data_IF_715210094191
#
_entry.id   IF_715210094191
#
_cell.length_a   1.000
_cell.length_b   1.000
_cell.length_c   1.000
_cell.angle_alpha   90.00
_cell.angle_beta   90.00
_cell.angle_gamma   90.00
#
_symmetry.space_group_name_H-M   'P 1'
#
loop_
_entity.id
_entity.type
_entity.pdbx_description
1 polymer ?
#
# COMPACT_ATOMS: atom_id res chain seq x y z
N UNK A 1 10.38 10.01 -13.82
CA UNK A 1 8.43 10.91 -13.69
C UNK A 1 7.75 10.31 -13.82
N UNK A 2 6.64 9.74 -13.24
CA UNK A 2 5.57 9.25 -13.90
C UNK A 2 4.63 10.28 -14.82
N UNK A 3 4.12 10.00 -15.84
CA UNK A 3 3.63 11.30 -16.91
C UNK A 3 2.66 12.51 -16.36
N UNK A 4 1.89 12.13 -15.02
CA UNK A 4 0.82 13.24 -14.89
C UNK A 4 1.11 13.05 -13.26
N UNK A 5 2.25 13.14 -12.99
CA UNK A 5 2.38 13.80 -11.33
C UNK A 5 3.94 14.56 -11.27
N UNK A 6 4.05 16.06 -10.57
CA UNK A 6 5.46 16.42 -10.25
C UNK A 6 5.98 15.72 -9.23
N UNK A 7 5.52 14.43 -8.26
CA UNK A 7 5.97 13.60 -7.46
C UNK A 7 7.19 12.55 -8.53
N UNK A 8 8.93 12.72 -8.29
CA UNK A 8 9.51 11.56 -9.20
C UNK A 8 9.73 10.35 -8.54
N UNK A 9 8.76 9.60 -9.22
CA UNK A 9 8.75 8.37 -8.55
C UNK A 9 9.56 7.50 -9.86
N UNK A 10 10.88 7.15 -8.72
CA UNK A 10 12.18 6.64 -9.53
C UNK A 10 12.56 6.11 -8.28
N UNK A 11 13.91 5.19 -8.38
CA UNK A 11 14.48 4.48 -7.14
C UNK A 11 14.98 5.39 -5.99
N UNK A 12 15.21 5.05 -5.07
CA UNK A 12 14.23 4.68 -4.48
C UNK A 12 13.48 4.39 -4.25
N UNK A 13 11.97 3.59 -4.78
CA UNK A 13 10.49 3.57 -3.91
C UNK A 13 10.41 2.59 -3.48
N UNK A 14 8.75 3.15 -2.52
CA UNK A 14 7.96 2.11 -1.92
C UNK A 14 6.43 2.05 -2.94
N UNK A 15 6.01 0.71 -3.56
CA UNK A 15 5.22 0.91 -4.22
C UNK A 15 3.83 -0.64 -3.48
N UNK A 16 3.27 0.19 -3.49
CA UNK A 16 1.73 -0.59 -2.61
C UNK A 16 0.66 -0.43 -2.99
N UNK A 17 0.21 -1.82 -3.47
CA UNK A 17 -1.14 -2.00 -4.10
C UNK A 17 -2.52 -2.67 -3.37
N UNK A 18 -3.35 -1.72 -3.16
CA UNK A 18 -4.21 -2.02 -2.22
C UNK A 18 -5.32 -2.22 -3.19
N UNK A 19 -5.31 -3.12 -3.86
CA UNK A 19 -5.96 -4.42 -4.65
C UNK A 19 -6.82 -4.84 -3.19
N UNK A 20 -7.33 -6.23 -3.70
CA UNK A 20 -8.55 -7.41 -2.68
C UNK A 20 -7.31 -7.93 -2.08
N UNK A 21 -6.35 -8.35 -2.39
CA UNK A 21 -4.91 -8.57 -1.77
C UNK A 21 -4.31 -7.85 -2.25
N UNK A 22 -2.90 -7.46 -0.99
CA UNK A 22 -1.62 -6.58 -0.81
C UNK A 22 -0.59 -7.46 -1.55
N UNK A 23 -0.49 -6.28 -3.05
CA UNK A 23 1.06 -6.65 -2.89
C UNK A 23 1.88 -5.23 -3.62
N UNK A 24 3.30 -5.69 -3.36
CA UNK A 24 4.16 -4.05 -3.03
C UNK A 24 5.63 -4.39 -3.34
N UNK A 25 6.35 -3.71 -3.22
CA UNK A 25 7.66 -3.55 -3.30
C UNK A 25 7.99 -2.28 -3.17
N UNK A 26 9.48 -2.93 -2.10
CA UNK A 26 10.68 -1.65 -1.64
C UNK A 26 11.72 -1.59 -2.02
N UNK A 27 12.15 -1.10 -3.16
CA UNK A 27 13.43 -0.38 -3.65
C UNK A 27 14.49 0.06 -3.43
N UNK A 28 16.13 -0.51 -2.72
CA UNK A 28 16.78 0.09 -2.59
C UNK A 28 17.30 1.32 -3.00
N UNK A 29 17.87 2.00 -2.44
CA UNK A 29 18.41 2.98 -2.56
C UNK A 29 19.94 2.68 -3.90
N UNK A 30 20.25 3.45 -4.39
CA UNK A 30 21.13 3.84 -5.32
C UNK A 30 22.21 4.51 -5.28
N UNK A 31 23.40 4.21 -5.39
CA UNK A 31 24.93 5.39 -5.13
C UNK A 31 24.27 5.97 -6.82
N UNK A 32 24.64 7.54 -6.86
CA UNK A 32 24.52 8.13 -8.36
C UNK A 32 25.52 7.55 -9.00
N UNK A 33 26.95 7.16 -8.47
CA UNK A 33 27.91 7.09 -8.81
C UNK A 33 28.49 5.51 -9.55
N UNK A 34 27.22 4.42 -8.60
CA UNK A 34 27.35 3.15 -8.89
C UNK A 34 27.82 2.95 -10.23
N UNK A 35 28.70 2.09 -11.08
CA UNK A 35 28.75 1.31 -12.25
C UNK A 35 27.49 0.82 -12.67
N UNK A 36 26.43 -0.28 -11.68
CA UNK A 36 25.60 -0.99 -12.09
C UNK A 36 24.37 0.00 -11.44
N UNK A 37 23.70 1.49 -11.83
CA UNK A 37 22.64 2.04 -11.38
C UNK A 37 21.52 0.79 -11.16
N UNK A 38 21.30 -0.21 -10.63
CA UNK A 38 20.07 -0.84 -10.53
C UNK A 38 19.72 -1.08 -9.19
N UNK A 39 18.62 -0.53 -8.29
CA UNK A 39 18.07 -0.73 -7.47
C UNK A 39 17.68 -1.99 -7.37
N UNK A 40 18.13 -2.52 -5.92
CA UNK A 40 17.99 -4.38 -5.48
C UNK A 40 16.20 -4.18 -4.98
N UNK A 41 15.79 -5.17 -4.78
CA UNK A 41 14.59 -5.44 -4.06
C UNK A 41 15.32 -5.55 -2.61
N UNK A 42 14.50 -5.07 -1.34
CA UNK A 42 14.90 -4.44 -0.02
C UNK A 42 13.82 -5.12 0.78
N UNK A 43 12.84 -5.57 0.10
CA UNK A 43 11.39 -5.48 0.75
C UNK A 43 10.18 -5.79 -0.51
N UNK A 44 9.02 -6.37 0.63
CA UNK A 44 8.29 -7.02 -0.57
C UNK A 44 6.75 -6.81 0.40
N UNK A 45 5.72 -6.32 0.08
CA UNK A 45 4.30 -6.56 0.76
C UNK A 45 3.47 -7.79 0.15
N UNK A 46 2.81 -8.49 0.97
CA UNK A 46 1.98 -9.47 0.61
C UNK A 46 0.21 -9.47 1.79
N UNK A 47 -0.60 -10.70 1.29
CA UNK A 47 -1.74 -10.95 1.82
C UNK A 47 -2.97 -10.02 1.79
N UNK A 48 -3.55 -9.46 2.77
CA UNK A 48 -4.68 -8.99 2.43
C UNK A 48 -4.63 -7.63 2.54
N UNK A 49 -5.61 -6.97 1.69
CA UNK A 49 -5.77 -5.16 1.57
C UNK A 49 -7.42 -5.10 1.61
N UNK A 50 -7.58 -5.27 0.62
CA UNK A 50 -9.47 -5.11 0.10
C UNK A 50 -10.08 -6.24 0.82
N UNK A 51 -9.81 -7.18 1.25
CA UNK A 51 -10.54 -8.22 1.60
C UNK A 51 -11.28 -8.24 3.07
N UNK A 52 -10.03 -7.24 3.95
CA UNK A 52 -10.62 -7.09 5.07
C UNK A 52 -11.83 -6.20 4.84
N UNK A 53 -11.80 -5.14 4.50
CA UNK A 53 -13.26 -4.06 3.98
C UNK A 53 -14.24 -5.17 3.60
N UNK A 54 -13.55 -5.57 2.42
CA UNK A 54 -14.77 -6.15 2.15
C UNK A 54 -16.00 -7.36 2.76
N UNK A 55 -15.24 -7.84 3.75
CA UNK A 55 -16.05 -8.70 4.82
C UNK A 55 -16.73 -7.63 5.78
N UNK A 56 -16.61 -7.12 6.38
CA UNK A 56 -17.25 -5.54 7.16
C UNK A 56 -18.70 -5.65 6.37
N UNK A 57 -18.18 -5.47 5.00
CA UNK A 57 -19.42 -4.83 3.92
C UNK A 57 -20.60 -5.99 3.88
N UNK A 58 -19.67 -7.17 3.87
CA UNK A 58 -20.88 -8.47 3.77
C UNK A 58 -21.20 -8.64 4.66
N UNK A 59 -21.09 -8.29 6.14
CA UNK A 59 -21.89 -8.07 6.88
C UNK A 59 -23.02 -8.03 7.53
N UNK A 60 -23.56 -6.37 6.77
CA UNK A 60 -24.69 -5.69 6.44
C UNK A 60 -25.79 -6.57 5.50
N UNK A 61 -25.22 -7.97 5.01
CA UNK A 61 -26.57 -8.13 3.68
C UNK A 61 -26.54 -7.28 2.46
N UNK A 62 -26.38 -6.34 2.40
CA UNK A 62 -26.50 -5.38 1.21
C UNK A 62 -25.46 -5.53 0.11
N UNK A 63 -24.80 -6.68 -0.04
CA UNK A 63 -23.44 -7.00 -0.71
C UNK A 63 -23.97 -8.63 -1.19
N UNK A 64 -23.77 -9.13 -2.33
CA UNK A 64 -23.84 -10.48 -2.46
C UNK A 64 -22.68 -11.35 -1.29
N UNK A 65 -23.44 -12.39 -0.99
CA UNK A 65 -22.68 -12.91 0.45
C UNK A 65 -20.97 -13.91 -1.12
N UNK A 66 -20.09 -13.80 0.06
CA UNK A 66 -19.05 -14.37 -1.00
C UNK A 66 -18.15 -13.66 -2.06
N UNK A 67 -19.25 -12.92 -2.58
CA UNK A 67 -18.13 -12.40 -3.76
C UNK A 67 -18.44 -10.25 -3.69
N UNK A 68 -19.57 -10.09 -2.18
CA UNK A 68 -19.90 -8.79 -2.47
C UNK A 68 -18.61 -7.81 -1.75
N UNK A 69 -18.26 -6.72 -2.01
CA UNK A 69 -17.35 -5.76 -2.30
C UNK A 69 -17.61 -4.43 -1.60
N UNK A 70 -16.26 -4.00 -0.51
CA UNK A 70 -17.16 -2.43 -0.46
C UNK A 70 -17.37 -1.72 -1.98
N UNK A 71 -16.65 -2.43 -3.01
CA UNK A 71 -17.09 -0.79 -3.96
C UNK A 71 -18.50 -1.22 -4.13
N UNK A 72 -19.32 -2.53 -4.54
CA UNK A 72 -20.51 -2.52 -4.65
C UNK A 72 -21.86 -2.16 -3.90
N UNK A 73 -21.12 -1.78 -2.16
CA UNK A 73 -21.84 -0.98 -1.88
C UNK A 73 -21.78 0.50 -1.59
N UNK A 74 -20.88 1.40 -1.81
CA UNK A 74 -20.21 2.53 -2.18
C UNK A 74 -20.18 3.21 -3.11
N UNK A 75 -19.50 2.54 -4.39
CA UNK A 75 -19.04 3.06 -5.48
C UNK A 75 -18.28 4.44 -5.50
N UNK A 76 -18.11 5.28 -6.40
CA UNK A 76 -17.38 6.11 -6.04
C UNK A 76 -17.56 7.19 -5.52
N UNK A 77 -18.74 7.19 -4.76
CA UNK A 77 -19.42 8.47 -4.12
C UNK A 77 -18.47 8.38 -2.47
N UNK A 78 -17.85 9.39 -2.66
CA UNK A 78 -17.47 10.08 -1.30
C UNK A 78 -18.73 10.84 -0.66
N UNK A 79 -18.96 10.31 0.54
CA UNK A 79 -19.67 10.91 1.20
C UNK A 79 -19.09 12.42 2.27
N UNK A 80 -19.10 13.32 1.19
CA UNK A 80 -18.82 14.49 2.17
C UNK A 80 -18.44 15.17 3.29
N UNK A 81 -18.13 15.10 4.30
CA UNK A 81 -18.38 15.62 5.29
C UNK A 81 -16.72 15.45 6.04
N UNK A 82 -16.64 16.87 6.60
CA UNK A 82 -14.85 17.12 7.28
C UNK A 82 -15.47 16.86 8.76
N UNK A 83 -15.88 15.44 9.32
CA UNK A 83 -16.42 15.43 10.54
C UNK A 83 -14.84 14.85 11.42
N UNK A 84 -14.98 15.63 12.39
CA UNK A 84 -13.49 14.80 13.41
C UNK A 84 -13.72 13.10 13.69
N UNK A 85 -13.31 12.54 13.62
CA UNK A 85 -13.47 11.24 14.32
C UNK A 85 -13.67 10.71 15.16
N UNK A 86 -15.40 10.57 15.05
CA UNK A 86 -16.18 10.07 16.70
C UNK A 86 -15.69 9.14 16.77
N UNK A 87 -15.64 9.37 18.47
CA UNK A 87 -15.10 8.21 19.76
C UNK A 87 -16.17 6.54 19.31
N UNK A 88 -16.85 7.33 18.79
CA UNK A 88 -17.92 5.74 18.21
C UNK A 88 -16.76 4.96 17.34
N UNK A 89 -16.63 5.94 15.65
CA UNK A 89 -15.49 5.55 14.79
C UNK A 89 -14.27 4.86 15.39
N UNK A 90 -13.76 5.70 16.12
CA UNK A 90 -12.44 5.38 17.00
C UNK A 90 -12.42 3.90 17.58
N UNK A 91 -13.61 3.71 18.15
CA UNK A 91 -13.75 2.44 19.09
C UNK A 91 -13.70 1.43 18.53
N UNK A 92 -14.59 1.15 16.91
CA UNK A 92 -15.00 0.33 15.91
C UNK A 92 -13.77 0.43 15.01
N UNK A 93 -12.59 1.18 14.88
CA UNK A 93 -11.33 1.04 14.20
C UNK A 93 -10.22 0.17 15.29
N UNK A 94 -10.55 0.70 16.43
CA UNK A 94 -9.15 -0.08 17.03
C UNK A 94 -9.84 -1.45 17.41
N UNK A 95 -10.98 -1.89 17.74
CA UNK A 95 -11.64 -3.20 17.53
C UNK A 95 -11.05 -3.95 16.11
N UNK A 96 -11.49 -3.27 14.94
CA UNK A 96 -11.30 -4.27 13.53
C UNK A 96 -9.19 -4.22 13.66
N UNK A 97 -8.48 -3.45 14.22
CA UNK A 97 -7.18 -3.42 13.98
C UNK A 97 -6.72 -4.56 15.05
N UNK A 98 -7.04 -4.35 16.15
CA UNK A 98 -7.00 -5.94 16.96
C UNK A 98 -6.70 -7.14 16.06
N UNK A 99 -7.82 -7.21 15.83
CA UNK A 99 -7.99 -8.59 14.53
C UNK A 99 -6.72 -8.54 13.39
N UNK A 100 -6.23 -7.25 12.88
CA UNK A 100 -5.57 -7.44 11.98
C UNK A 100 -4.27 -7.78 12.44
N UNK A 101 -3.15 -8.58 12.22
CA UNK A 101 -1.67 -9.07 11.96
C UNK A 101 -0.97 -8.26 10.92
N UNK A 102 0.11 -7.42 11.03
CA UNK A 102 0.47 -6.35 9.95
C UNK A 102 2.39 -6.74 11.10
N UNK A 103 2.88 -7.40 10.20
CA UNK A 103 4.27 -7.84 11.07
C UNK A 103 5.24 -8.27 9.49
N UNK A 104 6.62 -8.45 9.69
CA UNK A 104 7.40 -9.56 8.86
C UNK A 104 6.54 -11.09 9.19
N UNK A 105 6.81 -11.32 7.78
CA UNK A 105 6.30 -12.69 7.81
C UNK A 105 7.12 -13.75 8.03
N UNK A 106 6.48 -14.14 9.19
CA UNK A 106 7.76 -15.77 9.33
C UNK A 106 8.13 -16.40 8.24
N UNK A 107 9.47 -17.14 8.38
CA UNK A 107 9.80 -17.94 7.39
C UNK A 107 9.21 -19.00 6.93
N UNK A 108 8.96 -19.49 8.39
CA UNK A 108 8.14 -20.76 8.41
C UNK A 108 6.59 -20.96 7.76
N UNK A 109 6.24 -19.59 7.05
CA UNK A 109 4.84 -19.49 6.83
C UNK A 109 5.00 -19.76 5.01
N UNK A 110 3.77 -20.54 4.44
CA UNK A 110 4.13 -20.93 3.01
C UNK A 110 2.22 -19.86 2.32
N UNK A 111 1.68 -19.30 3.33
CA UNK A 111 0.84 -18.32 3.29
C UNK A 111 1.02 -17.20 4.64
N UNK A 112 0.59 -16.17 4.01
CA UNK A 112 -0.05 -14.82 4.96
C UNK A 112 -1.58 -14.51 4.17
N UNK A 113 -2.03 -14.25 5.54
CA UNK A 113 -3.70 -14.42 4.57
C UNK A 113 -4.10 -15.09 3.45
N UNK A 114 -4.66 -15.33 2.62
CA UNK A 114 -4.96 -15.87 1.51
C UNK A 114 -3.76 -16.11 0.54
N UNK A 115 -2.79 -15.38 0.82
CA UNK A 115 -1.30 -15.04 -0.81
C UNK A 115 -0.59 -15.99 -0.23
N UNK A 116 -0.25 -17.53 -1.57
CA UNK A 116 0.88 -17.92 -0.97
C UNK A 116 1.86 -17.33 -0.94
N UNK A 117 3.79 -17.54 -0.08
CA UNK A 117 4.15 -17.19 -0.42
C UNK A 117 5.44 -17.87 -0.01
N UNK A 118 6.97 -17.54 -0.24
CA UNK A 118 7.72 -18.00 0.08
C UNK A 118 9.28 -17.09 1.24
N UNK A 119 8.44 -17.20 2.03
CA UNK A 119 8.84 -16.46 3.08
C UNK A 119 10.19 -16.90 3.58
N UNK A 120 10.80 -18.63 3.84
CA UNK A 120 12.04 -18.93 3.19
C UNK A 120 12.82 -18.55 2.36
N UNK A 121 12.16 -18.17 0.92
CA UNK A 121 13.61 -17.79 -0.19
C UNK A 121 13.44 -16.31 0.33
N UNK A 122 12.47 -15.66 0.47
CA UNK A 122 12.66 -14.02 0.81
C UNK A 122 13.85 -13.82 1.90
N UNK A 123 13.39 -14.37 3.51
CA UNK A 123 14.74 -14.24 4.11
C UNK A 123 15.67 -14.80 4.20
N UNK A 124 16.41 -15.90 3.30
CA UNK A 124 17.75 -16.17 2.44
C UNK A 124 17.89 -15.14 1.84
N UNK A 125 17.27 -14.10 0.81
CA UNK A 125 17.93 -13.45 0.10
C UNK A 125 17.99 -12.20 0.85
N UNK A 126 17.69 -11.70 2.11
CA UNK A 126 17.40 -10.82 2.71
C UNK A 126 16.41 -9.84 2.46
N UNK A 127 15.42 -10.06 1.62
CA UNK A 127 14.24 -9.32 1.86
C UNK A 127 13.21 -9.56 2.46
N UNK A 128 12.82 -8.13 3.00
CA UNK A 128 12.08 -8.06 4.34
C UNK A 128 10.75 -8.23 3.54
N UNK A 129 10.24 -9.09 3.54
CA UNK A 129 8.52 -9.82 3.58
C UNK A 129 7.57 -8.84 4.69
N UNK A 130 6.94 -8.00 4.39
CA UNK A 130 5.86 -7.35 5.31
C UNK A 130 4.41 -7.78 4.91
N UNK A 131 3.79 -8.90 5.76
CA UNK A 131 2.89 -9.04 5.95
C UNK A 131 1.35 -8.69 6.04
N UNK A 132 0.13 -8.62 5.76
CA UNK A 132 -1.10 -8.25 6.03
C UNK A 132 -2.71 -8.91 6.40
N UNK A 133 -2.71 -9.86 7.59
CA UNK A 133 -3.79 -10.79 7.80
C UNK A 133 -4.62 -10.50 8.90
N UNK A 134 -5.49 -10.89 8.28
CA UNK A 134 -6.90 -10.79 9.59
C UNK A 134 -6.79 -12.45 10.82
N UNK A 135 -6.53 -12.57 11.42
CA UNK A 135 -5.95 -13.86 12.17
C UNK A 135 -5.08 -14.60 11.87
N UNK A 136 -5.22 -16.17 11.47
CA UNK A 136 -4.57 -16.79 10.74
C UNK A 136 -4.90 -17.38 9.18
N UNK A 137 -4.60 -16.85 8.44
CA UNK A 137 -5.39 -17.08 6.78
C UNK A 137 -6.29 -16.94 6.32
N UNK A 138 -6.29 -15.51 6.94
CA UNK A 138 -7.80 -15.34 7.24
C UNK A 138 -8.64 -15.58 8.34
N UNK A 139 -8.58 -16.31 9.09
CA UNK A 139 -9.71 -16.80 10.05
C UNK A 139 -10.62 -15.62 10.91
N UNK A 140 -10.19 -14.28 11.06
CA UNK A 140 -11.00 -14.01 11.46
C UNK A 140 -11.82 -13.12 10.75
N UNK A 141 -12.32 -13.39 9.51
CA UNK A 141 -13.14 -12.67 8.19
C UNK A 141 -14.84 -13.01 9.02
N UNK A 142 -15.28 -13.70 10.06
CA UNK A 142 -16.40 -14.18 10.41
C UNK A 142 -16.57 -13.03 11.30
N UNK A 143 -15.85 -13.20 12.21
CA UNK A 143 -15.46 -11.73 13.20
C UNK A 143 -15.48 -10.10 12.86
N UNK A 144 -14.90 -10.14 11.46
CA UNK A 144 -15.49 -8.87 10.33
C UNK A 144 -16.07 -8.51 9.97
N UNK A 145 -17.26 -9.58 9.73
CA UNK A 145 -18.51 -9.69 9.16
C UNK A 145 -19.52 -9.33 10.44
N UNK A 146 -19.37 -9.75 11.71
CA UNK A 146 -20.18 -9.61 12.94
C UNK A 146 -19.94 -8.04 12.89
N UNK A 147 -18.78 -7.34 13.26
CA UNK A 147 -18.70 -6.17 13.47
C UNK A 147 -19.20 -5.17 12.22
N UNK A 148 -18.88 -5.72 10.89
CA UNK A 148 -19.92 -4.56 9.68
C UNK A 148 -21.18 -5.02 9.95
N UNK A 149 -22.15 -6.01 10.72
CA UNK A 149 -23.37 -6.19 10.96
C UNK A 149 -24.01 -4.96 11.93
N UNK A 150 -23.03 -5.44 12.85
CA UNK A 150 -23.51 -4.16 14.34
C UNK A 150 -22.93 -2.63 14.21
N UNK A 151 -22.12 -2.26 13.20
CA UNK A 151 -22.03 -0.97 13.02
C UNK A 151 -23.16 -0.44 12.28
N UNK A 152 -23.35 -1.29 10.90
CA UNK A 152 -24.77 -1.29 10.17
C UNK A 152 -25.86 -1.38 11.26
N UNK A 153 -26.16 -2.25 11.93
CA UNK A 153 -27.53 -2.26 12.34
C UNK A 153 -27.03 -0.86 13.38
N UNK A 154 -26.18 -0.67 14.04
CA UNK A 154 -26.90 0.39 15.23
C UNK A 154 -26.48 1.79 14.65
N UNK A 155 -25.41 1.94 13.88
CA UNK A 155 -24.99 3.29 13.58
C UNK A 155 -25.37 3.81 12.05
N UNK A 156 -25.71 2.60 10.87
CA UNK A 156 -26.01 2.94 9.76
C UNK A 156 -24.92 3.17 8.82
N UNK A 157 -24.69 2.92 7.62
CA UNK A 157 -24.37 2.73 6.06
C UNK A 157 -23.12 3.86 6.45
N UNK A 158 -23.16 4.99 6.77
CA UNK A 158 -22.37 6.14 6.90
C UNK A 158 -21.31 6.11 7.83
N UNK A 159 -21.11 5.50 9.04
CA UNK A 159 -20.33 5.12 9.75
C UNK A 159 -19.37 4.13 9.64
N UNK A 160 -20.23 3.23 9.02
CA UNK A 160 -19.72 1.50 8.18
C UNK A 160 -18.51 2.41 7.30
N UNK A 161 -19.04 3.85 6.08
CA UNK A 161 -18.14 3.91 5.27
C UNK A 161 -16.44 4.69 5.70
N UNK A 162 -16.93 5.64 7.01
CA UNK A 162 -16.08 6.28 7.98
C UNK A 162 -15.27 4.86 8.22
N UNK A 163 -15.64 4.02 9.06
CA UNK A 163 -14.74 3.29 9.72
C UNK A 163 -14.01 2.74 8.80
N UNK A 164 -14.51 2.08 7.78
CA UNK A 164 -13.72 1.59 6.67
C UNK A 164 -12.49 2.45 6.22
N UNK A 165 -13.11 3.95 5.85
CA UNK A 165 -11.59 4.26 5.52
C UNK A 165 -10.54 5.11 6.49
N UNK A 166 -10.86 5.01 7.57
CA UNK A 166 -10.02 4.76 8.51
C UNK A 166 -9.32 3.46 8.92
N UNK A 167 -9.85 2.38 8.67
CA UNK A 167 -9.35 0.86 9.09
C UNK A 167 -7.87 1.07 7.53
N UNK A 168 -8.66 1.06 6.27
CA UNK A 168 -8.09 1.22 5.26
C UNK A 168 -6.69 2.14 5.17
N UNK A 169 -6.95 3.33 5.82
CA UNK A 169 -5.71 4.59 5.91
C UNK A 169 -4.69 3.59 6.84
N UNK A 170 -5.13 3.13 8.49
CA UNK A 170 -4.49 2.92 9.14
C UNK A 170 -3.89 1.32 9.01
N UNK A 171 -4.20 0.84 8.05
CA UNK A 171 -3.42 -0.42 7.22
C UNK A 171 -2.10 0.02 6.51
N UNK A 172 -2.57 0.98 5.69
CA UNK A 172 -1.48 1.86 5.14
C UNK A 172 -0.36 2.06 5.75
N UNK A 173 -0.69 2.95 6.99
CA UNK A 173 0.61 3.34 7.85
C UNK A 173 1.26 2.68 8.55
N UNK A 174 0.20 1.70 9.25
CA UNK A 174 1.14 0.28 9.76
C UNK A 174 1.98 -0.55 9.22
N UNK A 175 1.36 -0.77 8.23
CA UNK A 175 2.55 -1.16 6.96
C UNK A 175 4.09 -0.25 6.82
N UNK A 176 4.08 0.99 6.36
CA UNK A 176 5.20 1.64 6.46
C UNK A 176 5.95 1.57 7.75
N UNK A 177 5.02 1.73 8.55
CA UNK A 177 6.12 1.56 10.07
C UNK A 177 6.94 0.38 9.94
N UNK A 178 6.00 -0.86 9.98
CA UNK A 178 6.83 -1.80 9.74
C UNK A 178 8.11 -1.67 8.94
N UNK A 179 7.97 -1.19 7.57
CA UNK A 179 9.32 -0.90 6.91
C UNK A 179 10.34 0.40 7.17
N UNK A 180 9.58 1.17 8.04
CA UNK A 180 10.51 2.09 8.95
C UNK A 180 11.36 1.49 9.83
N UNK A 181 10.30 0.52 10.86
CA UNK A 181 11.40 -0.12 12.17
C UNK A 181 12.09 -1.25 11.45
N UNK A 182 11.98 -1.87 9.87
CA UNK A 182 13.19 -2.61 10.00
C UNK A 182 13.82 -2.10 9.03
N UNK A 183 13.81 -0.17 9.13
CA UNK A 183 14.99 0.23 8.46
C UNK A 183 15.54 0.40 7.01
N UNK A 184 14.26 -0.06 6.46
CA UNK A 184 13.93 -0.37 4.55
C UNK A 184 13.63 0.75 3.94
N UNK A 185 12.76 2.23 4.62
CA UNK A 185 12.25 3.39 3.91
C UNK A 185 13.52 4.30 3.92
N UNK A 186 14.15 4.50 2.34
CA UNK A 186 15.07 5.42 2.12
C UNK A 186 14.27 7.05 2.40
N UNK A 187 15.51 7.39 3.30
CA UNK A 187 14.98 9.17 3.38
C UNK A 187 14.82 9.84 2.12
N UNK A 188 15.33 9.15 0.71
CA UNK A 188 15.00 10.25 -0.66
C UNK A 188 14.38 9.24 -1.42
N UNK A 189 13.38 8.24 -0.74
CA UNK A 189 12.08 7.16 -1.79
C UNK A 189 10.97 8.15 -1.87
N UNK A 190 10.25 7.40 -2.65
CA UNK A 190 9.05 8.05 -3.00
C UNK A 190 7.93 6.60 -2.34
N UNK A 191 6.89 6.88 -2.30
CA UNK A 191 5.89 6.49 -1.80
C UNK A 191 4.59 6.10 -2.91
N UNK A 192 4.03 5.27 -3.33
CA UNK A 192 2.73 5.25 -4.23
C UNK A 192 2.17 4.36 -3.77
N UNK A 193 0.69 4.84 -3.19
CA UNK A 193 -0.46 3.82 -3.29
C UNK A 193 -1.01 3.73 -4.72
N UNK A 194 -1.78 2.72 -4.63
CA UNK A 194 -2.26 2.33 -6.27
C UNK A 194 -3.52 1.28 -5.04
N UNK A 195 -4.42 1.13 -5.69
CA UNK A 195 -5.74 -0.01 -5.36
C UNK A 195 -7.32 1.15 -4.59
N UNK A 196 -7.95 0.54 -5.13
CA UNK A 196 -9.33 1.16 -4.50
C UNK A 196 -9.38 1.17 -2.85
N UNK A 197 -8.65 0.10 -2.25
CA UNK A 197 -8.99 0.45 -0.70
C UNK A 197 -7.82 1.66 -0.09
N UNK A 198 -6.83 1.89 -1.05
CA UNK A 198 -6.03 3.24 -0.61
C UNK A 198 -6.23 4.22 -0.83
N UNK A 199 -7.15 4.54 -1.98
CA UNK A 199 -6.97 5.96 -2.86
C UNK A 199 -8.36 6.25 -2.83
N UNK A 200 -9.18 5.56 -2.70
CA UNK A 200 -11.32 6.35 -2.88
C UNK A 200 -11.05 6.98 -1.02
N UNK A 201 -12.45 7.65 -1.26
CA UNK A 201 -13.36 8.28 -0.11
C UNK A 201 -12.21 9.33 0.27
N UNK A 202 -12.27 9.90 1.53
CA UNK A 202 -11.09 10.07 2.63
C UNK A 202 -9.92 9.71 2.66
N UNK A 203 -9.18 8.24 2.62
CA UNK A 203 -8.56 7.43 2.62
C UNK A 203 -6.78 8.20 2.52
N UNK A 204 -6.66 8.88 1.00
CA UNK A 204 -5.56 9.16 0.80
C UNK A 204 -5.31 10.40 1.72
N UNK A 205 -6.11 11.34 1.97
CA UNK A 205 -5.96 12.52 3.13
C UNK A 205 -5.54 11.66 4.38
N UNK A 206 -6.24 11.03 4.97
CA UNK A 206 -5.41 10.44 5.90
C UNK A 206 -4.57 9.73 6.43
N UNK A 207 -3.85 9.25 5.08
CA UNK A 207 -2.43 8.84 4.93
C UNK A 207 -1.62 9.64 4.90
N UNK A 208 -1.92 10.39 4.35
CA UNK A 208 -1.03 12.00 4.26
C UNK A 208 -0.76 12.43 5.08
N UNK A 209 -1.55 12.91 6.15
CA UNK A 209 -1.52 13.32 7.28
C UNK A 209 -0.89 12.05 8.14
N UNK A 210 -1.39 11.23 8.25
CA UNK A 210 -0.24 9.78 8.68
C UNK A 210 1.37 10.14 8.43
N UNK A 211 1.44 9.83 7.27
CA UNK A 211 2.99 9.80 6.90
C UNK A 211 3.56 11.43 7.43
N UNK A 212 2.65 12.08 7.40
CA UNK A 212 3.62 13.27 7.66
C UNK A 212 3.83 13.83 9.35
N UNK A 213 2.72 13.16 10.24
CA UNK A 213 3.03 12.86 11.35
C UNK A 213 4.33 11.42 11.83
N UNK A 214 4.55 10.74 11.04
CA UNK A 214 5.57 9.73 11.24
C UNK A 214 6.78 10.83 10.79
N UNK A 215 7.15 11.98 10.38
CA UNK A 215 8.56 12.72 9.98
C UNK A 215 9.06 11.73 9.36
N UNK A 216 8.98 10.64 8.54
CA UNK A 216 9.52 9.92 6.85
C UNK A 216 10.02 11.19 6.18
N UNK A 217 9.76 12.40 5.91
CA UNK A 217 10.13 13.32 5.28
C UNK A 217 10.00 14.92 5.36
N UNK A 218 10.76 15.52 5.05
CA UNK A 218 10.52 17.13 5.25
C UNK A 218 9.68 17.53 4.48
N UNK A 219 9.04 16.99 3.75
CA UNK A 219 7.99 17.58 2.40
C UNK A 219 7.07 15.84 2.05
N UNK A 220 6.13 15.93 2.80
CA UNK A 220 5.81 14.07 2.33
C UNK A 220 5.31 14.63 0.97
N UNK A 221 4.24 15.91 0.32
CA UNK A 221 3.81 16.14 -0.93
C UNK A 221 4.84 15.69 -2.18
N UNK A 222 5.65 16.04 -2.01
CA UNK A 222 7.08 15.74 -2.68
C UNK A 222 7.56 14.17 -3.44
N UNK A 223 6.95 13.62 -2.29
CA UNK A 223 7.16 12.02 -2.01
C UNK A 223 6.14 10.88 -2.01
N UNK A 224 5.28 11.39 -2.15
CA UNK A 224 3.73 10.59 -1.88
C UNK A 224 2.85 10.63 -3.08
N UNK A 225 2.11 9.59 -3.59
CA UNK A 225 1.54 9.37 -4.97
C UNK A 225 0.46 8.46 -4.74
N UNK A 226 -0.51 9.05 -5.34
CA UNK A 226 -2.16 8.51 -5.36
C UNK A 226 -2.25 8.04 -6.59
N UNK A 227 -2.04 6.42 -7.45
CA UNK A 227 -2.45 6.60 -8.39
C UNK A 227 -3.91 5.90 -8.93
N UNK A 228 -4.93 6.23 -9.65
CA UNK A 228 -5.92 5.02 -10.52
C UNK A 228 -5.19 4.44 -11.09
N UNK A 229 -5.76 2.84 -10.65
CA UNK A 229 -5.60 1.38 -11.22
C UNK A 229 -4.59 1.26 -11.98
N UNK A 230 -3.58 0.78 -11.97
CA UNK A 230 -2.49 0.13 -13.36
C UNK A 230 -1.22 0.48 -12.88
N UNK A 231 -0.66 0.96 -11.62
CA UNK A 231 0.64 0.90 -11.77
C UNK A 231 1.84 1.09 -10.71
N UNK A 232 1.54 0.39 -9.39
CA UNK A 232 2.32 -0.04 -8.84
C UNK A 232 3.46 -1.43 -9.86
N UNK A 233 2.98 -1.87 -10.51
CA UNK A 233 3.97 -2.86 -11.61
C UNK A 233 4.27 -2.26 -12.56
N UNK A 234 3.41 -0.87 -13.26
CA UNK A 234 4.00 -0.17 -13.98
C UNK A 234 4.96 0.99 -13.73
N UNK A 235 4.87 1.56 -12.40
CA UNK A 235 5.80 2.40 -11.85
C UNK A 235 7.44 1.60 -11.54
N UNK A 236 7.08 0.02 -11.06
CA UNK A 236 8.26 -0.79 -11.00
C UNK A 236 8.66 -0.83 -12.41
N UNK A 237 7.95 -1.04 -13.25
CA UNK A 237 8.30 -1.50 -14.75
C UNK A 237 9.22 -0.21 -15.65
N UNK A 238 8.44 1.07 -15.18
CA UNK A 238 9.22 2.14 -15.37
C UNK A 238 10.61 2.62 -14.70
N UNK A 239 10.59 2.37 -13.67
CA UNK A 239 12.18 2.08 -12.89
C UNK A 239 13.14 1.19 -13.85
N UNK A 240 12.59 0.21 -14.64
CA UNK A 240 13.27 -0.01 -15.51
C UNK A 240 13.05 0.31 -16.68
N UNK A 241 13.70 1.77 -17.51
CA UNK A 241 13.95 2.72 -18.90
C UNK A 241 14.34 1.27 -19.91
N UNK A 242 13.52 0.26 -19.90
CA UNK A 242 13.69 -0.66 -21.07
C UNK A 242 13.10 -0.74 -22.28
N UNK A 243 12.27 0.29 -22.50
CA UNK A 243 11.47 0.48 -23.54
C UNK A 243 11.70 2.34 -24.44
N UNK A 244 12.60 2.91 -23.85
CA UNK A 244 12.93 3.65 -24.82
C UNK A 244 11.51 5.05 -24.35
N UNK A 245 11.11 4.72 -23.14
CA UNK A 245 9.94 6.10 -23.29
C UNK A 245 10.72 7.01 -22.18
N UNK A 246 11.39 6.97 -21.33
CA UNK A 246 11.95 8.12 -20.97
C UNK A 246 13.05 8.67 -21.51
N UNK A 247 13.00 10.24 -21.79
CA UNK A 247 13.81 11.01 -22.24
C UNK A 247 14.75 11.92 -21.01
N UNK A 248 16.04 12.58 -21.83
CA UNK A 248 16.61 13.06 -20.73
C UNK A 248 16.54 14.16 -19.76
N UNK A 249 15.41 14.66 -20.71
CA UNK A 249 14.74 16.05 -19.54
C UNK A 249 13.83 15.22 -19.02
N UNK A 250 13.32 14.08 -19.43
CA UNK A 250 11.93 13.51 -18.86
C UNK A 250 12.28 11.74 -18.66
N UNK A 251 13.09 11.36 -17.39
CA UNK A 251 13.64 10.13 -16.69
C UNK A 251 12.44 9.51 -16.48
N UNK A 252 12.50 8.55 -17.03
CA UNK A 252 11.28 7.06 -16.31
C UNK A 252 11.98 6.28 -15.50
N UNK A 253 13.15 5.74 -15.74
CA UNK A 253 13.88 4.96 -14.71
C UNK A 253 15.56 5.82 -14.38
N UNK A 254 15.92 5.08 -12.97
CA UNK A 254 17.35 5.96 -12.57
C UNK A 254 16.84 6.29 -11.28
N UNK A 255 17.69 7.14 -10.46
CA UNK A 255 17.55 7.64 -9.25
C UNK A 255 17.03 8.77 -9.01
N UNK A 256 15.81 9.15 -7.81
CA UNK A 256 15.05 10.28 -8.00
C UNK A 256 15.62 11.69 -7.45
N UNK A 257 15.90 12.30 -8.17
CA UNK A 257 16.21 13.90 -8.45
C UNK A 257 17.71 13.48 -9.59
N UNK A 258 18.07 12.22 -9.63
CA UNK A 258 18.89 12.18 -10.77
C UNK A 258 19.20 11.97 -11.97
N UNK A 259 19.89 12.34 -12.81
CA UNK A 259 20.13 11.92 -14.50
C UNK A 259 19.34 11.05 -15.01
N UNK A 260 18.86 10.91 -16.44
CA UNK A 260 18.77 9.77 -17.34
C UNK A 260 19.56 8.58 -17.22
N UNK A 261 19.77 7.35 -16.63
CA UNK A 261 20.64 6.44 -17.08
C UNK A 261 20.62 5.34 -18.16
N UNK A 262 20.23 5.50 -18.70
CA UNK A 262 19.90 5.13 -20.19
C UNK A 262 21.17 5.01 -20.96
N UNK A 263 22.10 5.78 -21.09
CA UNK A 263 23.65 6.02 -21.74
C UNK A 263 24.10 4.81 -21.10
N UNK A 264 24.51 4.46 -19.50
CA UNK A 264 24.99 3.71 -18.89
C UNK A 264 24.53 2.31 -18.73
N UNK A 265 22.96 2.39 -19.06
CA UNK A 265 22.56 0.77 -19.57
C UNK A 265 23.23 0.28 -20.61
N UNK A 266 22.77 1.54 -22.11
CA UNK A 266 23.43 0.62 -23.48
C UNK A 266 25.19 0.50 -23.04
N UNK A 267 26.08 1.20 -21.98
CA UNK A 267 27.31 0.54 -22.15
C UNK A 267 26.90 -0.70 -21.35
N UNK A 268 26.33 -0.81 -20.70
CA UNK A 268 26.52 -2.57 -19.95
C UNK A 268 25.69 -3.91 -20.59
N UNK A 269 25.05 -3.32 -21.65
CA UNK A 269 23.71 -4.19 -22.24
C UNK A 269 24.85 -4.64 -23.76
N UNK A 270 26.28 -4.25 -24.09
CA UNK A 270 27.15 -4.43 -24.63
C UNK A 270 27.89 -5.48 -24.52
#
# INVERSE_FOLDING_TARGET
GAKWTEVDFRNPCISIDFGTTLDGRITSDVDPDAEWPFAKTIGNFCGLAGAIPDSLVRGTGQVKEGTGTALDLFGDKSFGGFSKKSKVVNEYVERIHDLIDIRIVPPDRSRFGMVPVRADLAAESGIAMIGCDAGTDFSNADALKAIGAEIYKNNGINVLNDVIDHVCAKMALRLIEVAAKEKIVPPNSSIGFTGRAAISGKKPSIIMDGISEMGLYDKPYEHVVFVDDGLARGAALMGRCMCSMGKPNNPIGGVRGGKCIMARRVKIGK
#
